data_IF_201658933140
#
_entry.id   IF_201658933140
#
_cell.length_a   1.000
_cell.length_b   1.000
_cell.length_c   1.000
_cell.angle_alpha   90.00
_cell.angle_beta   90.00
_cell.angle_gamma   90.00
#
_symmetry.space_group_name_H-M   'P 1'
#
loop_
_entity.id
_entity.type
_entity.pdbx_description
1 polymer ?
#
# COMPACT_ATOMS: atom_id res chain seq x y z
N UNK A 1 27.04 5.92 26.72
CA UNK A 1 26.19 7.33 26.26
C UNK A 1 25.07 6.54 25.72
N UNK A 2 23.97 7.27 25.73
CA UNK A 2 22.66 6.85 24.59
C UNK A 2 23.38 6.71 23.41
N UNK A 3 22.98 5.65 22.52
CA UNK A 3 23.19 5.25 21.34
C UNK A 3 22.90 6.63 20.13
N UNK A 4 23.70 6.68 19.21
CA UNK A 4 23.55 7.45 18.26
C UNK A 4 22.14 6.95 17.42
N UNK A 5 21.07 7.86 17.16
CA UNK A 5 20.61 7.66 16.19
C UNK A 5 20.54 8.05 14.74
N UNK A 6 20.33 6.41 14.13
CA UNK A 6 20.76 6.93 12.74
C UNK A 6 19.62 7.25 12.03
N UNK A 7 19.89 8.00 11.17
CA UNK A 7 18.71 8.52 10.34
C UNK A 7 18.50 8.74 8.96
N UNK A 8 17.86 8.56 7.89
CA UNK A 8 17.23 8.86 6.70
C UNK A 8 16.77 10.66 6.53
N UNK A 9 17.28 11.18 5.88
CA UNK A 9 16.77 12.79 5.93
C UNK A 9 15.79 13.35 4.80
N UNK A 10 15.03 13.99 4.40
CA UNK A 10 14.77 14.55 3.14
C UNK A 10 15.99 15.65 2.38
N UNK A 11 16.35 14.83 1.43
CA UNK A 11 17.76 15.62 0.89
C UNK A 11 16.97 16.40 -0.29
N UNK A 12 16.12 16.00 -1.16
CA UNK A 12 15.44 16.40 -2.30
C UNK A 12 14.08 16.20 -2.46
N UNK A 13 13.65 17.07 -3.50
CA UNK A 13 12.52 16.77 -3.66
C UNK A 13 12.22 16.38 -5.31
N UNK A 14 11.46 15.06 -5.08
CA UNK A 14 11.82 14.66 -6.50
C UNK A 14 10.52 14.50 -7.41
N UNK A 15 9.81 15.82 -6.94
CA UNK A 15 8.95 16.47 -7.91
C UNK A 15 8.55 16.29 -9.43
N UNK A 16 8.36 15.34 -10.17
CA UNK A 16 7.80 15.31 -11.49
C UNK A 16 9.30 14.07 -12.17
N UNK A 17 9.86 13.44 -11.28
CA UNK A 17 11.12 12.41 -12.00
C UNK A 17 11.03 11.36 -10.63
N UNK A 18 11.67 9.98 -11.36
CA UNK A 18 12.28 8.89 -10.45
C UNK A 18 12.86 9.29 -9.53
N UNK A 19 12.59 8.72 -8.01
CA UNK A 19 13.86 8.86 -7.10
C UNK A 19 14.98 8.60 -6.94
N UNK A 20 15.82 9.03 -6.58
CA UNK A 20 17.40 8.78 -6.66
C UNK A 20 17.82 8.96 -5.37
N UNK A 21 18.78 8.12 -4.99
CA UNK A 21 19.67 8.02 -3.51
C UNK A 21 19.70 9.11 -3.27
N UNK A 22 20.16 10.36 -3.88
CA UNK A 22 20.28 11.79 -3.71
C UNK A 22 19.40 12.40 -2.91
N UNK A 23 18.25 12.14 -2.90
CA UNK A 23 17.15 12.84 -2.52
C UNK A 23 17.12 12.34 -1.08
N UNK A 24 17.68 11.47 -0.36
CA UNK A 24 17.76 11.20 1.20
C UNK A 24 19.17 11.46 0.75
N UNK A 25 19.56 11.68 2.53
CA UNK A 25 20.70 12.24 3.18
C UNK A 25 20.92 11.17 4.70
N UNK A 26 21.95 9.94 4.57
CA UNK A 26 22.05 9.57 6.00
C UNK A 26 23.27 10.15 7.16
N UNK A 27 22.33 9.89 8.33
CA UNK A 27 22.87 11.02 9.18
C UNK A 27 22.96 10.09 10.77
N UNK A 28 23.97 10.47 11.59
CA UNK A 28 23.39 10.20 12.96
C UNK A 28 22.90 11.71 13.64
N UNK A 29 22.32 11.15 14.80
CA UNK A 29 21.59 12.49 15.79
C UNK A 29 21.82 12.06 17.07
N UNK A 30 22.11 12.77 18.09
CA UNK A 30 22.10 12.59 19.75
C UNK A 30 20.30 12.41 19.73
N UNK A 31 19.83 11.72 20.36
CA UNK A 31 18.23 11.57 21.46
C UNK A 31 17.97 12.46 22.50
N UNK A 32 16.85 12.74 21.95
CA UNK A 32 17.05 13.82 22.77
C UNK A 32 15.99 13.54 24.12
N UNK A 33 16.70 14.47 25.19
CA UNK A 33 15.66 13.88 26.81
C UNK A 33 14.30 14.15 26.41
N UNK A 34 13.55 13.38 26.93
CA UNK A 34 12.28 13.05 27.10
C UNK A 34 11.11 14.45 27.27
N UNK A 35 10.24 14.77 26.94
CA UNK A 35 9.78 15.76 27.39
C UNK A 35 8.11 15.01 28.31
N UNK A 36 7.36 15.45 29.46
CA UNK A 36 6.12 14.60 29.55
C UNK A 36 5.75 15.10 28.61
N UNK A 37 4.63 13.63 28.33
CA UNK A 37 3.79 12.52 27.32
C UNK A 37 4.42 12.62 26.48
N UNK A 38 5.93 12.42 26.33
CA UNK A 38 6.95 12.15 25.30
C UNK A 38 6.89 10.39 25.25
N UNK A 39 7.25 9.26 24.53
CA UNK A 39 8.22 7.65 24.74
C UNK A 39 9.39 8.05 24.19
N UNK A 40 10.01 7.17 24.10
CA UNK A 40 11.08 6.83 23.24
C UNK A 40 10.67 5.12 22.27
N UNK A 41 11.09 5.39 21.64
CA UNK A 41 10.23 4.10 20.45
C UNK A 41 12.00 3.60 19.83
N UNK A 42 12.57 2.18 20.14
CA UNK A 42 13.43 1.59 19.57
C UNK A 42 12.68 0.93 18.06
N UNK A 43 12.43 1.24 17.21
CA UNK A 43 11.74 1.05 15.45
C UNK A 43 12.44 -0.34 15.16
N UNK A 44 11.57 -1.53 15.03
CA UNK A 44 11.44 -3.02 14.81
C UNK A 44 11.32 -2.67 13.36
N UNK A 45 10.70 -2.49 12.70
CA UNK A 45 10.15 -2.32 11.34
C UNK A 45 9.67 -1.01 10.63
N UNK A 46 9.56 -0.75 9.64
CA UNK A 46 8.63 0.51 8.70
C UNK A 46 8.31 -0.15 7.72
N UNK A 47 7.25 0.09 6.93
CA UNK A 47 6.16 0.47 5.99
C UNK A 47 6.88 0.98 4.99
N UNK A 48 6.90 0.32 3.79
CA UNK A 48 7.28 1.28 2.45
C UNK A 48 5.67 1.23 1.44
N UNK A 49 5.19 2.49 0.89
CA UNK A 49 3.85 2.77 0.15
C UNK A 49 4.03 3.85 -0.58
N UNK A 50 4.15 3.81 -2.02
CA UNK A 50 4.18 4.50 -2.77
C UNK A 50 4.02 6.54 -3.07
N UNK A 51 2.66 6.53 -2.03
CA UNK A 51 2.21 7.56 -1.57
C UNK A 51 3.03 8.40 -0.82
N UNK A 52 4.32 8.01 -0.17
CA UNK A 52 5.71 8.67 0.47
C UNK A 52 6.14 9.88 -0.44
N UNK A 53 6.38 9.12 -1.67
CA UNK A 53 6.78 10.11 -2.81
C UNK A 53 6.14 11.68 -2.81
N UNK A 54 4.67 11.10 -3.29
CA UNK A 54 3.78 12.13 -2.96
C UNK A 54 3.76 13.04 -2.27
N UNK A 55 4.10 12.17 -0.53
CA UNK A 55 4.22 13.20 0.73
C UNK A 55 5.49 14.46 0.17
N UNK A 56 6.64 13.64 -0.18
CA UNK A 56 8.02 14.49 -0.36
C UNK A 56 7.75 15.46 -1.07
N UNK A 57 6.85 15.25 -1.91
CA UNK A 57 6.75 16.94 -3.32
C UNK A 57 5.35 17.33 -2.94
N UNK A 58 4.81 17.22 -2.08
CA UNK A 58 3.88 18.55 -1.08
C UNK A 58 2.47 18.02 -1.72
N UNK A 59 2.68 16.80 -2.33
CA UNK A 59 0.93 16.86 -3.59
C UNK A 59 0.04 16.71 -3.17
N UNK A 60 -0.24 15.87 -2.28
CA UNK A 60 -0.93 15.25 -1.18
C UNK A 60 -1.83 16.28 -0.30
N UNK A 61 -3.31 16.01 -0.73
CA UNK A 61 -3.45 17.79 0.52
C UNK A 61 -4.42 16.84 1.45
N UNK A 62 -4.24 16.18 1.37
CA UNK A 62 -4.22 14.81 3.03
C UNK A 62 -3.45 14.80 3.98
N UNK A 63 -2.24 14.77 3.26
CA UNK A 63 -1.23 14.63 4.18
C UNK A 63 -0.33 15.74 4.40
N UNK A 64 0.37 16.04 5.67
CA UNK A 64 1.12 17.37 6.15
C UNK A 64 2.11 17.76 5.13
N UNK A 65 2.42 18.58 4.93
CA UNK A 65 3.90 18.72 4.34
C UNK A 65 5.23 18.49 4.53
N UNK A 66 5.92 18.19 3.80
CA UNK A 66 7.26 17.99 4.50
C UNK A 66 8.43 19.06 4.39
N UNK A 67 9.72 18.75 4.62
CA UNK A 67 10.35 19.98 4.25
C UNK A 67 11.98 19.47 4.64
N UNK A 68 12.91 19.93 3.30
CA UNK A 68 14.16 19.74 3.57
C UNK A 68 14.70 19.26 4.61
N UNK A 69 15.53 18.36 5.05
CA UNK A 69 16.29 17.79 6.48
C UNK A 69 15.37 17.65 7.24
N UNK A 70 14.13 17.60 7.31
CA UNK A 70 13.46 16.58 8.52
C UNK A 70 13.36 15.18 7.76
N UNK A 71 13.52 14.20 9.02
CA UNK A 71 13.65 12.90 8.57
C UNK A 71 12.35 12.49 7.89
N UNK A 72 13.00 11.77 7.27
CA UNK A 72 12.22 10.73 6.84
C UNK A 72 10.58 10.35 6.98
N UNK A 73 9.49 10.50 6.29
CA UNK A 73 8.24 9.60 7.15
C UNK A 73 8.08 8.41 6.65
N UNK A 74 7.94 7.90 7.69
CA UNK A 74 7.44 6.04 7.00
C UNK A 74 6.84 5.87 9.01
N UNK A 75 5.65 4.92 8.30
CA UNK A 75 4.83 4.29 9.46
C UNK A 75 5.78 3.01 10.00
N UNK A 76 5.93 2.76 11.16
CA UNK A 76 6.13 1.62 11.43
C UNK A 76 6.18 1.01 12.92
N UNK A 77 6.40 0.11 13.21
CA UNK A 77 6.26 -0.59 14.64
C UNK A 77 7.98 -0.64 15.19
N UNK A 78 7.61 -0.49 16.60
CA UNK A 78 8.41 -0.73 17.58
C UNK A 78 8.65 -0.61 19.40
N UNK A 79 9.41 -1.01 19.63
CA UNK A 79 9.13 -1.15 21.45
C UNK A 79 9.32 -0.01 22.00
N UNK A 80 8.68 0.36 23.31
CA UNK A 80 8.82 1.47 23.58
C UNK A 80 10.15 1.40 24.58
N UNK A 81 11.32 2.17 25.14
CA UNK A 81 11.97 1.85 25.81
C UNK A 81 12.36 3.07 26.83
N UNK A 82 11.75 3.60 26.61
CA UNK A 82 11.66 5.13 27.91
C UNK A 82 10.20 5.61 28.13
N UNK A 83 9.93 5.99 29.09
CA UNK A 83 8.11 6.63 29.22
C UNK A 83 8.22 7.75 29.45
N UNK A 84 7.63 8.54 29.29
CA UNK A 84 6.86 9.73 30.81
C UNK A 84 5.80 10.34 30.05
N UNK A 85 4.81 9.11 30.13
CA UNK A 85 3.57 9.00 29.31
C UNK A 85 2.76 8.16 30.40
N UNK A 86 1.50 8.24 31.03
CA UNK A 86 0.81 6.99 31.47
C UNK A 86 0.13 5.80 30.24
N UNK A 87 0.32 6.44 29.15
CA UNK A 87 -0.76 5.77 28.04
C UNK A 87 -0.07 4.48 27.92
N UNK A 88 2.12 4.74 28.02
CA UNK A 88 3.09 3.90 27.63
C UNK A 88 3.87 3.09 28.60
N UNK A 89 3.63 1.93 28.53
CA UNK A 89 4.55 1.02 29.65
C UNK A 89 6.17 0.49 29.03
N UNK A 90 7.27 0.54 29.22
CA UNK A 90 8.90 -0.33 29.03
C UNK A 90 8.08 -1.86 28.25
N UNK A 91 8.61 -1.79 27.14
CA UNK A 91 8.32 -2.85 26.06
C UNK A 91 6.80 -2.65 25.59
N UNK A 92 6.02 -2.12 25.94
CA UNK A 92 4.89 -1.86 24.71
C UNK A 92 5.25 -1.58 23.44
N UNK A 93 4.67 -1.94 22.35
CA UNK A 93 4.49 -2.13 21.40
C UNK A 93 3.50 -0.77 20.64
N UNK A 94 4.53 0.07 20.27
CA UNK A 94 3.84 1.34 19.32
C UNK A 94 3.46 0.86 18.14
N UNK A 95 2.87 1.74 17.55
CA UNK A 95 2.44 1.86 15.58
C UNK A 95 2.08 3.39 15.68
N UNK A 96 2.86 3.54 14.16
CA UNK A 96 2.31 5.12 13.79
C UNK A 96 3.19 5.71 13.12
N UNK A 97 3.53 7.10 13.17
CA UNK A 97 5.12 7.85 12.19
C UNK A 97 6.00 7.42 13.07
N UNK A 98 7.11 6.51 12.50
CA UNK A 98 7.90 6.74 13.35
C UNK A 98 9.40 7.26 12.78
N UNK A 99 8.96 7.79 11.71
CA UNK A 99 10.20 8.09 10.65
C UNK A 99 11.24 7.18 10.28
N UNK A 100 11.88 7.48 9.63
CA UNK A 100 12.98 6.20 8.63
C UNK A 100 14.06 6.79 9.33
N UNK A 101 14.40 6.12 11.40
CA UNK A 101 15.53 6.01 12.39
C UNK A 101 15.32 4.68 13.02
N UNK A 102 16.44 4.93 13.73
CA UNK A 102 16.57 3.79 14.52
C UNK A 102 15.90 4.51 15.72
N UNK A 103 15.99 4.97 16.48
CA UNK A 103 14.97 5.54 17.46
C UNK A 103 14.00 6.45 17.41
N UNK A 104 12.99 6.60 17.38
CA UNK A 104 11.40 7.86 17.65
C UNK A 104 11.19 8.34 19.03
N UNK A 105 11.93 9.45 19.22
CA UNK A 105 10.79 10.31 20.14
C UNK A 105 9.56 11.20 19.67
N UNK A 106 8.65 10.47 20.36
CA UNK A 106 7.14 10.41 19.93
C UNK A 106 6.09 11.27 20.90
N UNK A 107 5.08 11.72 20.82
CA UNK A 107 4.01 11.99 22.12
C UNK A 107 3.28 10.97 22.20
N UNK A 108 2.99 10.87 23.03
CA UNK A 108 1.79 9.26 23.27
C UNK A 108 0.47 9.59 22.63
N UNK A 109 0.59 10.62 22.19
CA UNK A 109 -1.27 11.23 22.17
C UNK A 109 -1.13 10.96 20.12
N UNK A 110 -0.15 11.04 19.70
CA UNK A 110 0.02 10.47 17.95
C UNK A 110 0.52 9.38 17.98
N UNK A 111 0.65 8.25 18.99
CA UNK A 111 0.83 6.88 18.71
C UNK A 111 -0.18 6.16 19.75
N UNK A 112 -0.30 4.84 18.23
CA UNK A 112 -1.51 3.83 18.87
C UNK A 112 -0.23 2.34 19.62
N UNK A 113 -1.06 2.29 20.65
CA UNK A 113 -0.44 1.20 21.37
C UNK A 113 -1.14 -0.13 20.80
N UNK A 114 0.11 -1.24 20.55
CA UNK A 114 -0.61 -2.52 20.32
C UNK A 114 -0.56 -3.33 21.60
N UNK A 115 -1.39 -4.23 21.68
CA UNK A 115 -2.03 -5.15 22.98
C UNK A 115 -0.95 -6.79 22.37
N UNK A 116 -1.21 -6.79 21.43
CA UNK A 116 -0.92 -8.52 20.41
C UNK A 116 -0.02 -8.43 20.23
N UNK A 117 1.31 -9.34 20.11
CA UNK A 117 2.74 -8.83 19.55
C UNK A 117 2.58 -9.94 18.40
N UNK A 118 1.62 -11.26 18.47
CA UNK A 118 1.28 -11.79 17.51
C UNK A 118 0.83 -11.30 16.07
N UNK A 119 -0.12 -10.36 16.24
CA UNK A 119 -0.39 -9.41 14.98
C UNK A 119 0.20 -8.15 14.91
N UNK A 120 1.17 -7.99 15.97
CA UNK A 120 1.73 -6.49 15.74
C UNK A 120 1.97 -6.33 14.08
N UNK A 121 2.94 -6.84 13.73
CA UNK A 121 3.43 -6.60 11.92
C UNK A 121 2.52 -6.22 11.00
N UNK A 122 1.32 -7.03 11.45
CA UNK A 122 -0.18 -7.02 10.40
C UNK A 122 -1.15 -5.70 10.46
N UNK A 123 -0.68 -4.79 11.29
CA UNK A 123 -0.87 -3.46 11.24
C UNK A 123 0.05 -2.52 10.25
N UNK A 124 1.11 -3.24 9.80
CA UNK A 124 1.86 -2.33 8.47
C UNK A 124 1.50 -2.85 7.40
N UNK A 125 0.38 -3.87 7.48
CA UNK A 125 -0.16 -4.14 6.28
C UNK A 125 -1.46 -4.66 6.19
N UNK A 126 -2.51 -5.54 6.24
CA UNK A 126 -3.40 -6.38 6.25
C UNK A 126 -4.40 -5.32 7.58
N UNK A 127 -3.95 -4.93 8.56
CA UNK A 127 -4.83 -4.29 9.62
C UNK A 127 -4.04 -3.01 9.60
N UNK A 128 -3.81 -2.72 8.95
CA UNK A 128 -3.02 -0.86 8.52
C UNK A 128 -4.02 -0.40 7.35
N UNK A 129 -3.05 0.71 6.80
CA UNK A 129 -3.82 1.33 5.74
C UNK A 129 -3.85 0.76 4.26
N UNK A 130 -3.22 -0.32 4.00
CA UNK A 130 -3.09 -0.76 2.74
C UNK A 130 -4.42 -1.91 2.92
N UNK A 131 -4.59 -2.76 3.79
CA UNK A 131 -5.70 -3.11 4.09
C UNK A 131 -7.08 -2.88 3.80
N UNK A 132 -7.03 -1.68 4.79
CA UNK A 132 -8.16 -0.41 4.74
C UNK A 132 -8.43 -0.30 3.44
N UNK A 133 -7.33 -0.04 2.59
CA UNK A 133 -7.58 0.90 1.13
C UNK A 133 -8.18 -0.63 0.48
N UNK A 134 -7.29 -2.03 0.05
CA UNK A 134 -8.46 -2.62 0.05
C UNK A 134 -9.86 -3.26 -0.21
N UNK A 135 -9.97 -3.23 1.21
CA UNK A 135 -11.14 -3.42 1.95
C UNK A 135 -12.33 -2.49 1.72
N UNK A 136 -12.05 -1.72 2.01
CA UNK A 136 -12.81 -0.37 1.44
C UNK A 136 -13.03 0.33 -0.12
N UNK A 137 -11.90 -0.10 -0.96
CA UNK A 137 -12.07 -0.10 -2.58
C UNK A 137 -12.66 -0.84 -2.72
N UNK A 138 -12.74 -2.35 -2.45
CA UNK A 138 -13.58 -3.59 -2.77
C UNK A 138 -15.05 -3.45 -2.24
N UNK A 139 -15.42 -3.28 -0.95
CA UNK A 139 -16.59 -3.14 -0.52
C UNK A 139 -17.54 -2.34 -0.87
N UNK A 140 -17.03 -1.01 -0.78
CA UNK A 140 -17.67 0.07 -0.61
C UNK A 140 -17.58 0.98 -2.28
N UNK A 141 -16.61 0.43 -2.80
CA UNK A 141 -16.80 1.21 -4.61
C UNK A 141 -16.75 -0.15 -5.44
N UNK A 142 -16.45 -1.26 -4.83
CA UNK A 142 -16.12 -2.30 -5.86
C UNK A 142 -17.36 -3.10 -6.18
N UNK A 143 -17.98 -3.07 -4.59
CA UNK A 143 -19.35 -3.60 -4.08
C UNK A 143 -19.76 -5.58 -5.16
N UNK A 144 -18.86 -5.94 -4.61
CA UNK A 144 -18.44 -7.43 -5.29
C UNK A 144 -19.90 -8.22 -4.64
N UNK A 145 -20.47 -9.06 -5.98
CA UNK A 145 -21.40 -9.60 -5.94
C UNK A 145 -20.87 -11.03 -6.69
N UNK A 146 -21.45 -12.44 -5.60
CA UNK A 146 -21.41 -13.75 -6.31
C UNK A 146 -21.03 -13.57 -7.42
N UNK A 147 -20.14 -14.31 -8.19
CA UNK A 147 -20.30 -14.65 -9.73
C UNK A 147 -20.09 -13.50 -10.66
N UNK A 148 -19.44 -12.10 -9.96
CA UNK A 148 -19.27 -11.18 -10.59
C UNK A 148 -17.38 -11.85 -10.99
N UNK A 149 -17.23 -10.66 -12.54
CA UNK A 149 -16.09 -10.94 -12.54
C UNK A 149 -14.76 -9.72 -12.30
N UNK A 150 -14.07 -10.14 -11.72
CA UNK A 150 -13.02 -8.72 -11.52
C UNK A 150 -11.85 -8.50 -11.94
N UNK A 151 -11.23 -7.51 -12.42
CA UNK A 151 -9.68 -7.55 -12.94
C UNK A 151 -8.61 -6.72 -12.04
N UNK A 152 -7.81 -7.04 -11.45
CA UNK A 152 -6.74 -6.13 -11.00
C UNK A 152 -5.74 -5.80 -11.19
N UNK A 153 -5.47 -4.31 -11.45
CA UNK A 153 -3.66 -3.70 -11.76
C UNK A 153 -3.17 -4.42 -10.16
N UNK A 154 -1.65 -4.39 -10.56
CA UNK A 154 -0.85 -4.15 -9.75
C UNK A 154 -1.34 -5.70 -8.77
N UNK A 155 -1.66 -6.59 -9.20
CA UNK A 155 -2.29 -8.07 -8.45
C UNK A 155 -1.57 -8.59 -7.27
N UNK A 156 -0.24 -8.06 -7.77
CA UNK A 156 1.06 -8.69 -6.98
C UNK A 156 1.58 -7.95 -5.79
N UNK A 157 0.65 -7.27 -5.76
CA UNK A 157 1.58 -5.76 -4.45
C UNK A 157 0.59 -5.83 -3.42
N UNK A 158 0.94 -4.93 -2.55
CA UNK A 158 0.37 -5.23 -1.44
C UNK A 158 -1.47 -5.33 -1.37
N UNK A 159 -1.50 -3.62 -2.02
CA UNK A 159 -3.03 -3.49 -2.06
C UNK A 159 -3.72 -4.56 -3.15
N UNK A 160 -3.28 -4.80 -4.37
CA UNK A 160 -3.95 -6.08 -5.32
C UNK A 160 -4.03 -7.34 -4.84
N UNK A 161 -2.84 -7.63 -4.05
CA UNK A 161 -3.00 -9.12 -3.36
C UNK A 161 -4.00 -9.61 -2.81
N UNK A 162 -4.58 -8.35 -1.65
CA UNK A 162 -5.38 -8.66 -0.78
C UNK A 162 -6.99 -8.42 -1.47
N UNK A 163 -7.26 -7.45 -2.06
CA UNK A 163 -8.01 -7.01 -3.41
C UNK A 163 -8.50 -8.83 -4.04
N UNK A 164 -7.56 -9.22 -4.44
CA UNK A 164 -7.64 -10.20 -4.82
C UNK A 164 -8.65 -11.45 -4.40
N UNK A 165 -7.72 -11.57 -3.33
CA UNK A 165 -8.38 -12.87 -1.94
C UNK A 165 -9.45 -11.90 -1.65
N UNK A 166 -10.27 -11.00 -1.08
CA UNK A 166 -11.56 -10.75 -0.85
C UNK A 166 -12.36 -11.15 -1.72
N UNK A 167 -11.77 -10.48 -3.23
CA UNK A 167 -12.79 -11.05 -3.96
C UNK A 167 -13.18 -12.08 -4.01
N UNK A 168 -11.99 -13.04 -4.04
CA UNK A 168 -12.25 -14.77 -3.89
C UNK A 168 -13.39 -14.96 -3.16
N UNK A 169 -13.17 -14.85 -1.75
CA UNK A 169 -13.91 -15.21 -0.38
C UNK A 169 -14.96 -14.33 -0.78
N UNK A 170 -15.66 -13.16 -1.41
CA UNK A 170 -17.10 -12.98 -2.18
C UNK A 170 -17.75 -13.95 -3.15
N UNK A 171 -17.22 -14.74 -3.40
CA UNK A 171 -17.43 -15.86 -4.88
C UNK A 171 -17.03 -15.11 -6.46
N UNK A 172 -16.22 -14.31 -6.44
CA UNK A 172 -16.18 -13.52 -7.51
C UNK A 172 -14.90 -14.87 -8.90
N UNK A 173 -14.89 -14.17 -10.01
CA UNK A 173 -13.97 -14.72 -11.08
C UNK A 173 -12.93 -13.81 -10.64
N UNK A 174 -11.54 -13.89 -10.43
CA UNK A 174 -10.71 -13.17 -10.32
C UNK A 174 -9.73 -13.13 -11.49
N UNK A 175 -9.20 -11.91 -11.98
CA UNK A 175 -8.17 -12.22 -12.65
C UNK A 175 -7.06 -10.81 -12.26
N UNK A 176 -6.16 -11.57 -11.79
CA UNK A 176 -4.79 -10.61 -11.80
C UNK A 176 -3.98 -10.26 -13.13
N UNK A 177 -3.71 -8.63 -12.82
CA UNK A 177 -2.44 -8.21 -14.17
C UNK A 177 -1.36 -7.90 -12.82
N UNK A 178 0.22 -8.57 -13.30
CA UNK A 178 1.20 -8.49 -12.55
C UNK A 178 2.48 -8.37 -13.74
N UNK A 179 3.54 -8.12 -13.47
CA UNK A 179 4.89 -8.12 -14.38
C UNK A 179 5.80 -9.22 -14.41
N UNK A 180 5.99 -9.90 -15.23
CA UNK A 180 6.46 -11.19 -15.23
C UNK A 180 6.06 -12.69 -15.29
N UNK A 181 6.51 -13.92 -14.98
CA UNK A 181 6.06 -14.68 -15.27
C UNK A 181 6.04 -15.30 -13.31
N UNK A 182 7.16 -14.89 -12.90
CA UNK A 182 7.32 -14.93 -11.26
C UNK A 182 5.81 -14.93 -10.44
N UNK A 183 5.84 -13.47 -11.04
CA UNK A 183 4.44 -12.74 -9.91
C UNK A 183 3.23 -13.66 -10.57
N UNK A 184 3.00 -13.75 -11.84
CA UNK A 184 1.57 -14.33 -12.27
C UNK A 184 1.48 -15.87 -12.04
N UNK A 185 2.64 -16.23 -11.35
CA UNK A 185 2.78 -17.72 -10.94
C UNK A 185 2.01 -17.65 -9.81
N UNK A 186 2.89 -16.70 -8.55
CA UNK A 186 2.24 -16.33 -7.42
C UNK A 186 1.16 -15.87 -6.95
N UNK A 187 0.27 -15.40 -8.27
CA UNK A 187 -0.56 -15.19 -8.40
C UNK A 187 -1.99 -16.70 -8.34
N UNK A 188 -1.51 -17.18 -9.49
CA UNK A 188 -2.49 -19.17 -9.54
C UNK A 188 -1.73 -19.52 -8.74
N UNK A 189 -0.51 -19.58 -7.84
CA UNK A 189 -0.21 -20.72 -6.95
C UNK A 189 -0.58 -20.39 -5.72
N UNK A 190 -0.29 -19.15 -5.21
CA UNK A 190 -0.54 -19.22 -3.82
C UNK A 190 -1.74 -18.09 -3.67
N UNK A 191 -1.96 -16.93 -4.77
CA UNK A 191 -3.33 -16.67 -4.11
C UNK A 191 -4.33 -17.18 -4.57
N UNK A 192 -4.65 -18.44 -5.55
CA UNK A 192 -5.60 -18.97 -5.84
C UNK A 192 -6.70 -17.99 -6.88
N UNK A 193 -5.90 -16.99 -7.74
CA UNK A 193 -6.44 -16.58 -8.48
C UNK A 193 -6.74 -17.21 -9.70
N UNK A 194 -8.04 -16.94 -10.38
CA UNK A 194 -8.62 -17.56 -11.74
C UNK A 194 -7.74 -17.22 -12.77
N UNK A 195 -6.89 -16.28 -13.21
CA UNK A 195 -6.57 -16.23 -14.18
C UNK A 195 -5.43 -14.87 -13.97
N UNK A 196 -4.36 -14.90 -14.35
CA UNK A 196 -2.75 -13.99 -14.78
C UNK A 196 -2.66 -13.24 -16.12
N UNK A 197 -2.41 -12.17 -15.72
CA UNK A 197 -1.84 -11.34 -17.33
C UNK A 197 -0.65 -11.07 -16.82
N UNK A 198 0.88 -11.20 -17.30
CA UNK A 198 2.15 -10.55 -17.80
C UNK A 198 1.62 -9.81 -18.54
N UNK A 199 1.90 -8.15 -18.22
CA UNK A 199 1.93 -7.11 -18.68
C UNK A 199 2.84 -6.64 -19.31
N UNK A 200 3.85 -7.36 -19.27
CA UNK A 200 5.64 -7.02 -19.70
C UNK A 200 5.51 -7.81 -21.24
N UNK A 201 4.98 -9.03 -21.50
CA UNK A 201 5.08 -9.92 -22.49
C UNK A 201 3.60 -10.49 -23.41
N UNK A 202 2.74 -9.66 -23.04
CA UNK A 202 1.05 -9.98 -23.16
C UNK A 202 0.61 -8.97 -23.97
N UNK A 203 -0.43 -8.48 -24.58
CA UNK A 203 -1.35 -7.43 -25.02
C UNK A 203 -2.13 -7.59 -24.01
N UNK A 204 -2.07 -6.22 -23.02
CA UNK A 204 -3.15 -6.44 -22.33
C UNK A 204 -4.83 -6.36 -22.85
N UNK A 205 -5.29 -5.46 -23.40
CA UNK A 205 -6.59 -5.38 -24.16
C UNK A 205 -7.39 -6.72 -24.76
N UNK A 206 -6.02 -7.71 -25.64
CA UNK A 206 -6.39 -9.03 -26.44
C UNK A 206 -6.41 -10.26 -25.32
N UNK A 207 -5.68 -10.20 -24.08
CA UNK A 207 -5.43 -11.05 -22.55
C UNK A 207 -6.75 -11.03 -22.60
N UNK A 208 -7.58 -9.55 -21.74
CA UNK A 208 -8.69 -9.34 -21.29
C UNK A 208 -9.73 -9.93 -21.86
N UNK A 209 -9.92 -9.64 -23.14
CA UNK A 209 -11.29 -9.91 -23.91
C UNK A 209 -11.29 -11.49 -24.03
N UNK A 210 -10.16 -11.97 -24.21
CA UNK A 210 -9.85 -13.47 -24.04
C UNK A 210 -10.32 -14.12 -22.62
N UNK A 211 -10.02 -13.68 -21.49
CA UNK A 211 -10.16 -14.21 -20.58
C UNK A 211 -11.92 -14.21 -20.07
N UNK A 212 -12.19 -12.90 -20.89
CA UNK A 212 -13.59 -12.59 -20.59
C UNK A 212 -14.28 -11.99 -21.55
N UNK A 213 -14.69 -12.89 -22.34
CA UNK A 213 -15.68 -12.46 -23.61
C UNK A 213 -16.75 -11.25 -23.02
N UNK A 214 -16.89 -11.55 -21.70
CA UNK A 214 -18.64 -10.70 -21.75
C UNK A 214 -18.01 -9.18 -21.16
N UNK A 215 -16.70 -8.95 -20.65
CA UNK A 215 -16.08 -8.07 -19.98
C UNK A 215 -16.43 -8.21 -18.53
N UNK A 216 -15.44 -7.04 -17.70
CA UNK A 216 -14.90 -7.42 -16.48
C UNK A 216 -16.35 -6.43 -15.86
N UNK A 217 -16.95 -6.87 -14.34
CA UNK A 217 -18.22 -6.40 -13.85
C UNK A 217 -17.19 -5.34 -12.81
N UNK A 218 -16.12 -5.72 -12.39
CA UNK A 218 -15.48 -4.75 -11.50
C UNK A 218 -13.83 -4.65 -12.14
N UNK A 219 -13.42 -3.09 -12.26
CA UNK A 219 -11.86 -3.11 -12.05
C UNK A 219 -11.41 -2.44 -11.14
N UNK A 220 -10.33 -2.87 -10.64
CA UNK A 220 -9.68 -2.26 -9.30
C UNK A 220 -7.93 -1.79 -9.57
N UNK A 221 -8.55 -0.66 -10.15
CA UNK A 221 -6.77 0.38 -10.54
C UNK A 221 -6.56 0.65 -9.31
N UNK A 222 -4.61 0.21 -9.35
CA UNK A 222 -3.40 0.88 -8.94
C UNK A 222 -2.57 1.47 -9.50
N UNK A 223 -2.83 1.24 -10.68
CA UNK A 223 -1.77 1.49 -12.09
C UNK A 223 -2.34 2.57 -12.45
N UNK A 224 -3.28 2.72 -13.21
CA UNK A 224 -3.59 3.55 -14.37
C UNK A 224 -2.75 3.38 -15.77
N UNK A 225 -2.93 4.59 -16.61
CA UNK A 225 -2.01 4.34 -17.93
C UNK A 225 -2.78 3.38 -18.70
N UNK A 226 -1.68 2.28 -19.69
CA UNK A 226 -2.30 2.03 -20.81
C UNK A 226 -3.48 0.23 -19.58
N UNK A 227 -3.34 0.53 -18.55
CA UNK A 227 -3.91 -0.47 -18.01
C UNK A 227 -5.42 -0.11 -17.94
N UNK A 228 -5.71 0.78 -17.21
CA UNK A 228 -6.42 1.72 -17.43
C UNK A 228 -8.17 1.54 -18.44
N UNK A 229 -6.78 2.01 -19.52
CA UNK A 229 -7.40 2.28 -20.84
C UNK A 229 -8.13 0.23 -21.64
N UNK A 230 -7.26 -0.24 -21.40
CA UNK A 230 -7.54 -1.59 -21.66
C UNK A 230 -8.52 -1.91 -21.05
N UNK A 231 -8.68 -1.89 -19.66
CA UNK A 231 -10.10 -2.37 -19.07
C UNK A 231 -11.10 -1.49 -19.26
N UNK A 232 -11.15 -0.29 -19.38
CA UNK A 232 -12.56 0.48 -20.21
C UNK A 232 -12.83 -0.39 -21.04
N UNK A 233 -12.20 -0.88 -22.04
CA UNK A 233 -11.82 -1.42 -23.20
C UNK A 233 -13.42 -2.74 -23.35
N UNK A 234 -12.83 -3.21 -22.08
CA UNK A 234 -13.29 -4.71 -21.67
C UNK A 234 -14.59 -4.99 -20.47
N UNK A 235 -14.99 -3.88 -20.50
CA UNK A 235 -16.19 -3.39 -19.75
C UNK A 235 -17.44 -4.29 -19.89
N UNK A 236 -17.81 -5.40 -18.62
CA UNK A 236 -19.70 -5.57 -18.79
C UNK A 236 -20.79 -4.59 -18.36
N UNK A 237 -21.40 -4.82 -18.44
CA UNK A 237 -22.88 -3.87 -18.39
C UNK A 237 -22.95 -3.43 -16.93
N UNK A 238 -23.03 -1.88 -16.43
CA UNK A 238 -23.43 -1.85 -15.09
C UNK A 238 -21.97 -2.20 -13.83
N UNK A 239 -20.69 -2.07 -14.96
CA UNK A 239 -19.58 -2.06 -14.44
C UNK A 239 -19.16 -1.25 -13.77
N UNK A 240 -17.97 -1.43 -12.73
CA UNK A 240 -17.84 -0.41 -11.26
C UNK A 240 -16.27 -0.90 -11.35
N UNK A 241 -15.70 0.61 -11.44
CA UNK A 241 -14.13 1.09 -11.87
C UNK A 241 -13.90 1.69 -10.54
N UNK A 242 -13.01 0.94 -9.75
CA UNK A 242 -12.12 1.49 -8.29
C UNK A 242 -11.04 2.08 -8.69
N UNK A 243 -10.97 3.19 -8.65
CA UNK A 243 -9.47 3.82 -8.73
C UNK A 243 -8.93 4.02 -7.19
N UNK A 244 -7.85 3.30 -7.27
CA UNK A 244 -7.00 3.48 -5.56
C UNK A 244 -6.03 4.00 -5.76
N UNK A 245 -5.00 3.77 -7.03
CA UNK A 245 -3.91 4.71 -7.51
C UNK A 245 -3.46 4.65 -8.53
N UNK A 246 -2.59 5.57 -8.89
CA UNK A 246 -2.26 5.41 -10.20
C UNK A 246 -0.45 5.80 -10.29
N UNK A 247 0.28 4.81 -10.14
CA UNK A 247 1.86 4.61 -9.79
C UNK A 247 2.52 4.97 -11.24
N UNK A 248 1.81 5.04 -12.31
CA UNK A 248 2.28 5.45 -13.46
C UNK A 248 2.55 7.03 -13.30
N UNK A 249 1.95 7.33 -12.92
CA UNK A 249 1.89 9.10 -12.82
C UNK A 249 2.76 9.60 -11.41
N UNK A 250 3.29 8.52 -11.06
CA UNK A 250 4.18 8.74 -9.89
C UNK A 250 5.85 9.68 -9.90
N UNK A 251 5.86 8.88 -11.03
CA UNK A 251 7.71 9.09 -11.72
C UNK A 251 7.64 10.01 -12.48
N UNK A 252 6.42 10.97 -13.26
CA UNK A 252 7.02 11.97 -14.31
C UNK A 252 6.14 13.12 -13.93
N UNK A 253 6.65 14.27 -14.41
CA UNK A 253 5.97 15.66 -15.18
C UNK A 253 4.86 15.32 -16.32
N UNK A 254 5.11 14.93 -17.01
CA UNK A 254 4.15 14.66 -17.71
C UNK A 254 3.65 13.12 -18.24
N UNK A 255 2.48 13.24 -17.00
CA UNK A 255 1.43 11.90 -16.88
C UNK A 255 1.24 11.36 -18.12
N UNK A 256 0.67 9.85 -18.01
CA UNK A 256 0.38 9.79 -19.29
C UNK A 256 -1.16 10.42 -19.42
N UNK A 257 -1.66 10.59 -20.82
CA UNK A 257 -3.13 10.90 -20.88
C UNK A 257 -4.08 10.38 -20.56
N UNK A 258 -5.26 11.33 -20.54
CA UNK A 258 -6.65 10.44 -19.70
C UNK A 258 -7.07 9.08 -20.57
N UNK A 259 -7.26 8.13 -19.87
CA UNK A 259 -8.07 6.88 -20.93
C UNK A 259 -8.74 7.11 -22.35
N UNK A 260 -8.27 6.50 -23.46
CA UNK A 260 -9.26 7.08 -24.24
C UNK A 260 -10.40 6.51 -24.63
N UNK A 261 -10.38 5.19 -23.92
CA UNK A 261 -11.97 4.47 -23.79
C UNK A 261 -13.04 5.02 -22.61
N UNK A 262 -12.86 6.10 -22.36
CA UNK A 262 -13.97 6.65 -21.14
C UNK A 262 -15.41 6.68 -21.92
N UNK A 263 -15.18 7.08 -23.07
CA UNK A 263 -16.70 7.24 -23.26
C UNK A 263 -17.48 5.38 -23.19
N UNK A 264 -16.47 4.11 -22.86
CA UNK A 264 -17.45 3.49 -22.52
C UNK A 264 -18.41 3.37 -21.13
N UNK A 265 -17.71 4.20 -20.81
CA UNK A 265 -18.96 4.34 -19.57
C UNK A 265 -20.39 4.95 -19.69
N UNK A 266 -20.62 5.13 -20.97
CA UNK A 266 -22.03 5.19 -21.40
C UNK A 266 -22.25 4.30 -21.93
N UNK A 267 -21.60 3.51 -22.62
CA UNK A 267 -21.95 2.67 -23.59
C UNK A 267 -22.68 1.52 -23.21
N UNK A 268 -21.69 1.13 -21.54
CA UNK A 268 -22.01 0.36 -20.37
C UNK A 268 -22.36 0.39 -19.09
N UNK A 269 -23.00 1.89 -18.91
CA UNK A 269 -23.33 2.58 -17.82
C UNK A 269 -22.84 2.33 -16.45
N UNK A 270 -21.52 2.41 -16.78
CA UNK A 270 -20.39 2.21 -15.85
C UNK A 270 -20.41 3.19 -14.94
N UNK A 271 -19.82 3.01 -13.15
CA UNK A 271 -19.45 3.90 -12.78
C UNK A 271 -17.87 4.07 -12.51
N UNK A 272 -17.18 4.97 -12.54
CA UNK A 272 -15.69 5.26 -12.22
C UNK A 272 -15.93 6.42 -10.66
N UNK A 273 -15.35 5.15 -9.67
CA UNK A 273 -14.95 6.17 -8.36
C UNK A 273 -13.82 6.08 -7.65
N UNK A 274 -13.13 7.06 -7.43
CA UNK A 274 -12.35 7.20 -6.97
C UNK A 274 -12.39 6.58 -5.16
N UNK A 275 -11.16 6.15 -4.48
CA UNK A 275 -11.23 6.21 -3.26
C UNK A 275 -10.31 6.36 -2.15
N UNK A 276 -10.53 6.47 -0.78
CA UNK A 276 -9.35 7.16 -0.08
C UNK A 276 -10.14 6.78 1.46
N UNK A 277 -9.32 5.82 1.87
CA UNK A 277 -9.57 5.03 3.09
C UNK A 277 -9.69 5.56 4.38
N UNK A 278 -8.92 7.05 4.17
CA UNK A 278 -8.96 7.71 5.49
C UNK A 278 -11.11 8.14 5.69
N UNK A 279 -11.46 8.80 4.73
CA UNK A 279 -12.86 8.61 4.30
C UNK A 279 -13.62 7.67 5.37
N UNK A 280 -12.96 6.19 5.50
CA UNK A 280 -14.22 5.15 6.32
C UNK A 280 -13.62 4.56 7.46
N UNK A 281 -12.20 6.05 8.39
CA UNK A 281 -12.31 6.07 9.74
C UNK A 281 -13.27 5.30 10.45
N UNK A 282 -14.48 5.59 10.70
CA UNK A 282 -15.34 4.66 11.54
C UNK A 282 -15.62 3.52 11.75
N UNK A 283 -15.03 3.05 10.24
CA UNK A 283 -15.56 1.45 9.97
C UNK A 283 -14.19 0.54 10.18
N UNK A 284 -13.12 1.31 10.35
CA UNK A 284 -11.93 0.55 10.24
C UNK A 284 -12.07 -0.52 11.50
N UNK A 285 -12.52 -0.51 12.70
CA UNK A 285 -12.81 -1.63 13.45
C UNK A 285 -13.54 -3.00 12.99
N UNK A 286 -14.49 -2.42 12.50
CA UNK A 286 -15.16 -3.97 11.73
C UNK A 286 -14.37 -4.52 10.72
N UNK A 287 -13.76 -3.54 9.88
CA UNK A 287 -12.87 -4.33 8.78
C UNK A 287 -11.55 -4.91 9.17
N UNK A 288 -11.43 -4.38 10.18
CA UNK A 288 -10.23 -5.43 10.70
C UNK A 288 -10.48 -6.88 11.84
N UNK A 289 -11.53 -6.79 12.58
CA UNK A 289 -12.09 -7.70 12.72
C UNK A 289 -12.45 -8.52 11.74
N UNK A 290 -13.07 -8.56 10.37
CA UNK A 290 -13.28 -9.06 9.63
C UNK A 290 -11.99 -9.75 8.67
N UNK A 291 -10.98 -9.00 8.38
CA UNK A 291 -9.81 -9.34 7.71
C UNK A 291 -9.04 -10.37 8.78
N UNK A 292 -9.10 -10.19 10.48
CA UNK A 292 -8.32 -11.02 11.00
C UNK A 292 -9.40 -12.48 11.43
N UNK A 293 -10.84 -12.35 10.93
CA UNK A 293 -11.33 -13.57 10.74
C UNK A 293 -10.60 -14.82 9.59
N UNK A 294 -10.94 -13.69 8.90
CA UNK A 294 -10.39 -14.68 7.67
C UNK A 294 -8.92 -14.96 7.45
N UNK A 295 -8.06 -14.34 7.90
CA UNK A 295 -6.51 -14.66 8.54
C UNK A 295 -6.41 -16.12 9.67
N UNK A 296 -7.50 -15.97 10.52
CA UNK A 296 -7.49 -16.92 11.52
C UNK A 296 -7.95 -18.18 10.68
N UNK A 297 -8.85 -18.17 10.03
CA UNK A 297 -9.68 -19.47 9.23
C UNK A 297 -8.41 -19.41 8.21
N UNK A 298 -7.73 -19.59 7.72
CA UNK A 298 -6.80 -19.68 6.50
C UNK A 298 -7.31 -19.57 5.44
N UNK A 299 -8.22 -18.44 4.95
CA UNK A 299 -9.20 -17.93 4.22
C UNK A 299 -8.19 -17.00 3.42
N UNK A 300 -7.24 -16.19 3.91
CA UNK A 300 -6.72 -15.00 3.58
C UNK A 300 -5.22 -14.92 4.03
N UNK A 301 -4.26 -14.68 2.71
CA UNK A 301 -2.55 -14.95 3.05
C UNK A 301 -2.38 -13.45 2.93
N UNK A 302 -1.36 -13.55 3.87
CA UNK A 302 -0.70 -12.01 4.05
C UNK A 302 0.92 -12.55 3.19
N UNK A 303 1.60 -11.54 2.10
CA UNK A 303 2.96 -11.66 1.73
C UNK A 303 3.50 -10.38 2.38
N UNK A 304 4.30 -10.41 2.68
CA UNK A 304 5.83 -9.79 3.26
C UNK A 304 7.33 -9.58 1.91
N UNK A 305 7.23 -8.90 1.76
CA UNK A 305 8.81 -8.30 0.92
C UNK A 305 9.80 -7.46 2.31
N UNK A 306 10.03 -8.36 2.65
CA UNK A 306 10.98 -7.98 4.11
C UNK A 306 12.44 -7.53 3.47
N UNK A 307 13.06 -6.75 3.58
CA UNK A 307 14.62 -5.99 3.49
C UNK A 307 15.43 -5.55 4.59
N UNK A 308 16.49 -5.92 4.99
CA UNK A 308 17.09 -5.57 6.55
C UNK A 308 17.80 -4.60 6.60
N UNK A 309 18.16 -3.91 7.43
CA UNK A 309 19.20 -2.34 7.93
C UNK A 309 18.36 -1.36 7.64
N UNK A 310 18.64 -0.17 8.17
CA UNK A 310 18.05 1.31 8.25
C UNK A 310 18.49 1.57 6.96
N UNK A 311 19.87 1.15 6.78
CA UNK A 311 20.84 2.00 5.65
C UNK A 311 20.31 1.75 3.90
N UNK A 312 19.25 0.26 4.00
CA UNK A 312 18.96 0.04 2.87
C UNK A 312 17.26 1.08 2.56
N UNK A 313 17.15 1.95 3.58
CA UNK A 313 15.31 2.35 3.31
C UNK A 313 15.27 2.67 1.89
N UNK A 314 16.32 3.75 1.40
CA UNK A 314 15.73 4.01 0.26
C UNK A 314 16.17 3.16 -1.29
N UNK A 315 16.67 2.30 -0.92
CA UNK A 315 16.80 1.00 -2.09
C UNK A 315 15.29 0.20 -1.90
N UNK A 316 14.73 0.20 -0.77
CA UNK A 316 13.75 -0.57 -0.29
C UNK A 316 12.85 -0.01 -0.83
N UNK A 317 12.60 1.75 -0.36
CA UNK A 317 11.45 2.78 -1.01
C UNK A 317 11.35 2.18 -2.65
N UNK A 318 12.53 2.45 -3.44
CA UNK A 318 12.71 2.84 -4.74
C UNK A 318 12.28 1.40 -5.24
N UNK A 319 12.38 0.16 -5.03
CA UNK A 319 12.02 -1.18 -5.23
C UNK A 319 10.34 -0.99 -5.58
N UNK A 320 9.32 0.01 -5.12
CA UNK A 320 8.21 -0.17 -4.87
C UNK A 320 7.93 0.04 -6.44
N UNK A 321 8.59 1.34 -7.13
CA UNK A 321 8.42 1.99 -8.82
C UNK A 321 8.91 1.19 -9.63
N UNK A 322 10.11 0.05 -9.20
CA UNK A 322 10.60 -0.93 -10.01
C UNK A 322 9.99 -2.08 -10.33
N UNK A 323 9.02 -2.70 -9.68
CA UNK A 323 8.28 -3.94 -9.42
C UNK A 323 8.95 -4.39 -9.02
N UNK A 324 10.02 -4.65 -8.04
CA UNK A 324 10.74 -5.73 -7.36
C UNK A 324 9.94 -6.50 -6.40
N UNK A 325 9.01 -5.89 -5.37
CA UNK A 325 8.25 -6.41 -4.49
C UNK A 325 7.18 -7.12 -4.97
N UNK A 326 6.98 -8.33 -4.01
CA UNK A 326 5.82 -9.38 -3.81
C UNK A 326 4.92 -8.96 -2.74
N UNK A 327 3.96 -8.82 -2.51
CA UNK A 327 3.29 -8.58 -1.14
C UNK A 327 3.61 -7.41 -0.57
N UNK A 328 3.69 -6.78 0.65
CA UNK A 328 4.17 -5.78 1.24
C UNK A 328 5.40 -5.63 1.36
N UNK A 329 5.73 -4.08 1.01
CA UNK A 329 7.35 -3.89 1.49
C UNK A 329 7.38 -3.81 2.81
N UNK A 330 7.92 -4.00 3.45
CA UNK A 330 9.26 -3.48 4.50
C UNK A 330 10.51 -3.59 4.93
N UNK A 331 10.93 -3.01 5.71
CA UNK A 331 12.15 -3.09 6.51
C UNK A 331 12.42 -3.14 7.76
N UNK A 332 13.03 -4.29 8.03
CA UNK A 332 13.10 -4.70 9.53
C UNK A 332 14.65 -3.74 9.84
N UNK A 333 14.65 -3.29 11.04
CA UNK A 333 15.84 -2.47 11.35
C UNK A 333 16.70 -3.27 13.06
#
# INVERSE_FOLDING_TARGET
MPPNNRQWLIAGNPKGRPLKASDFKFTEATIPELNPGEILIKVDYLEFTPSLKGQMENRLSYASKTQLGEVMRGRGIGRVIKSKSDKFQINDIAHGYLGWQDYAVINSADITPLTDDKYARLHLGPLGSTGMAAYFGLFEAGQPKKGDTIIISGAAGAVGSMVGQMAKISGCKVIGVAGGPKKCRHLIENLKLDGAIDYKSQNLFEEMKRLTPNGFDIIFDNVGGDFLDAALGNLAVNARIVICGAITRYQTDNPPPGPKNYFQLVHKRATMRGILSPDFKEKFPEAKIKIREWLEAGQFLYFEDIQDGLENAPETFMRLFSGKNIGKQLLKL
#
